data_IF_816533530047
#
_entry.id   IF_816533530047
#
_cell.length_a   1.000
_cell.length_b   1.000
_cell.length_c   1.000
_cell.angle_alpha   90.00
_cell.angle_beta   90.00
_cell.angle_gamma   90.00
#
_symmetry.space_group_name_H-M   'P 1'
#
loop_
_entity.id
_entity.type
_entity.pdbx_description
1 polymer ?
#
# COMPACT_ATOMS: atom_id res chain seq x y z
N UNK A 1 -0.54 -18.59 5.32
CA UNK A 1 -2.18 -17.45 5.05
C UNK A 1 -1.39 -16.67 3.86
N UNK A 2 -2.06 -16.16 2.79
CA UNK A 2 -1.16 -15.11 2.20
C UNK A 2 -1.53 -13.72 2.81
N UNK A 3 -0.30 -13.15 2.27
CA UNK A 3 0.12 -11.29 2.72
C UNK A 3 -0.66 -10.55 2.16
N UNK A 4 -0.91 -9.62 2.93
CA UNK A 4 -1.18 -8.78 2.34
C UNK A 4 -0.66 -7.31 2.33
N UNK A 5 -1.12 -6.41 0.87
CA UNK A 5 0.23 -5.42 0.92
C UNK A 5 -1.24 -4.39 1.03
N UNK A 6 -0.70 -2.95 2.09
CA UNK A 6 -1.56 -2.21 2.08
C UNK A 6 -1.42 -0.86 1.66
N UNK A 7 -2.49 -0.69 0.56
CA UNK A 7 -2.52 1.11 -0.11
C UNK A 7 -1.96 2.17 0.98
N UNK A 8 -1.09 3.11 0.76
CA UNK A 8 -0.84 4.15 1.94
C UNK A 8 -2.03 4.89 2.69
N UNK A 9 -3.32 4.87 2.21
CA UNK A 9 -4.65 5.44 2.80
C UNK A 9 -4.56 4.63 3.84
N UNK A 10 -4.49 3.32 3.21
CA UNK A 10 -5.30 1.94 4.08
C UNK A 10 -4.35 2.22 5.64
N UNK A 11 -3.06 2.64 5.89
CA UNK A 11 -2.12 3.15 6.77
C UNK A 11 -2.25 3.58 7.44
N UNK A 12 -2.98 5.19 6.82
CA UNK A 12 -3.19 5.76 7.40
C UNK A 12 -4.45 6.13 7.91
N UNK A 13 -5.54 5.37 7.71
CA UNK A 13 -6.46 5.40 8.40
C UNK A 13 -6.58 4.31 9.61
N UNK A 14 -5.41 3.23 9.69
CA UNK A 14 -5.31 2.91 11.34
C UNK A 14 -4.52 3.97 12.00
N UNK A 15 -3.60 4.16 11.43
CA UNK A 15 -3.07 5.39 12.36
C UNK A 15 -3.65 6.24 12.99
N UNK A 16 -4.56 6.67 12.61
CA UNK A 16 -5.48 7.73 12.93
C UNK A 16 -6.66 7.57 13.70
N UNK A 17 -7.39 6.39 14.19
CA UNK A 17 -7.89 5.24 14.17
C UNK A 17 -9.30 5.77 13.61
N UNK A 18 -9.04 6.31 12.16
CA UNK A 18 -10.20 6.85 10.87
C UNK A 18 -11.59 5.58 11.04
N UNK A 19 -12.28 6.06 11.28
CA UNK A 19 -13.80 5.27 10.91
C UNK A 19 -13.41 4.18 10.35
N UNK A 20 -13.05 4.32 9.37
CA UNK A 20 -12.68 3.41 7.86
C UNK A 20 -11.70 2.27 8.40
N UNK A 21 -11.11 2.70 9.50
CA UNK A 21 -10.32 1.66 9.83
C UNK A 21 -10.65 0.52 10.46
N UNK A 22 -12.06 0.51 10.99
CA UNK A 22 -13.15 -0.10 11.74
C UNK A 22 -13.36 -1.19 10.43
N UNK A 23 -13.36 -0.90 9.18
CA UNK A 23 -14.12 -1.58 8.23
C UNK A 23 -13.16 -2.78 7.70
N UNK A 24 -11.73 -2.34 7.57
CA UNK A 24 -10.62 -2.66 7.15
C UNK A 24 -10.37 -3.70 7.62
N UNK A 25 -10.33 -3.73 9.43
CA UNK A 25 -9.51 -4.47 10.70
C UNK A 25 -9.81 -5.95 9.92
N UNK A 26 -11.01 -6.30 9.66
CA UNK A 26 -11.39 -7.86 10.09
C UNK A 26 -10.63 -8.49 8.83
N UNK A 27 -10.67 -7.73 7.71
CA UNK A 27 -9.90 -8.12 6.13
C UNK A 27 -8.37 -8.36 6.50
N UNK A 28 -7.49 -7.99 8.10
CA UNK A 28 -6.18 -7.50 7.79
C UNK A 28 -6.00 -8.98 9.12
N UNK A 29 -6.89 -9.34 9.96
CA UNK A 29 -6.57 -10.07 11.64
C UNK A 29 -5.90 -11.23 10.61
N UNK A 30 -4.89 -12.07 11.53
CA UNK A 30 -4.29 -13.33 11.36
C UNK A 30 -3.30 -13.06 9.78
N UNK A 31 -3.40 -12.18 9.24
CA UNK A 31 -2.61 -11.93 7.94
C UNK A 31 -1.47 -11.46 8.13
N UNK A 32 -0.13 -11.96 7.58
CA UNK A 32 1.01 -11.24 7.63
C UNK A 32 0.89 -9.86 6.62
N UNK A 33 1.60 -8.51 7.14
CA UNK A 33 1.10 -7.48 6.31
C UNK A 33 2.26 -6.84 5.72
N UNK A 34 2.31 -6.31 4.54
CA UNK A 34 3.80 -5.74 4.15
C UNK A 34 2.66 -4.18 3.59
N UNK A 35 4.13 -3.52 3.10
CA UNK A 35 3.85 -1.88 2.64
C UNK A 35 5.01 -1.94 1.51
N UNK A 36 4.47 -1.08 0.89
CA UNK A 36 5.84 -0.85 -0.16
C UNK A 36 6.59 0.44 0.47
N UNK A 37 7.63 0.72 -0.10
CA UNK A 37 9.03 1.16 0.36
C UNK A 37 8.48 2.82 0.15
N UNK A 38 7.19 2.86 -1.16
CA UNK A 38 6.87 4.07 -1.70
C UNK A 38 5.35 4.73 -0.40
N UNK A 39 5.27 3.49 0.21
CA UNK A 39 4.23 3.91 1.25
C UNK A 39 4.86 4.43 2.15
N UNK A 40 6.05 3.51 2.45
CA UNK A 40 6.41 4.19 3.89
C UNK A 40 7.44 5.85 3.68
N UNK A 41 7.86 6.16 1.89
CA UNK A 41 8.13 7.25 1.93
C UNK A 41 7.16 8.64 1.90
N UNK A 42 5.70 8.11 1.73
CA UNK A 42 4.33 9.03 1.57
C UNK A 42 4.10 9.36 3.23
N UNK A 43 4.70 7.94 3.97
CA UNK A 43 3.92 8.61 4.94
C UNK A 43 4.84 9.55 6.02
N UNK A 44 6.38 9.34 5.41
CA UNK A 44 7.35 10.23 5.87
C UNK A 44 6.66 11.81 5.44
N UNK A 45 6.51 12.15 3.89
CA UNK A 45 5.93 13.49 3.94
C UNK A 45 4.65 14.23 4.60
N UNK A 46 4.02 12.80 4.70
CA UNK A 46 2.58 13.08 5.28
C UNK A 46 2.79 13.86 6.57
N UNK A 47 3.63 13.14 7.43
CA UNK A 47 3.85 13.51 8.40
C UNK A 47 4.82 15.04 8.88
N UNK A 48 5.32 15.18 7.65
CA UNK A 48 5.79 16.75 7.64
C UNK A 48 4.75 17.20 6.93
N UNK A 49 3.83 17.33 5.81
CA UNK A 49 2.70 18.14 5.50
C UNK A 49 1.72 18.54 6.60
N UNK A 50 1.78 17.53 7.19
CA UNK A 50 0.63 17.58 8.59
C UNK A 50 0.93 18.24 9.58
N UNK A 51 1.96 18.19 10.33
CA UNK A 51 2.72 18.85 11.12
C UNK A 51 2.55 17.59 12.43
N UNK A 52 2.56 16.43 12.24
CA UNK A 52 2.00 15.63 12.80
C UNK A 52 3.18 15.86 14.08
N UNK A 53 2.27 14.71 15.39
CA UNK A 53 2.72 14.96 16.43
C UNK A 53 3.99 13.85 16.48
N UNK A 54 4.41 14.08 17.86
CA UNK A 54 5.69 13.16 17.95
C UNK A 54 5.14 11.32 17.65
N UNK A 55 4.14 11.19 18.39
CA UNK A 55 3.39 9.60 18.60
C UNK A 55 3.35 9.29 16.71
N UNK A 56 2.59 9.83 16.36
CA UNK A 56 2.69 9.31 14.44
C UNK A 56 3.56 9.54 13.89
N UNK A 57 5.10 10.40 14.11
CA UNK A 57 6.05 10.32 13.58
C UNK A 57 6.79 9.11 14.19
N UNK A 58 6.71 8.65 15.71
CA UNK A 58 7.01 7.31 16.14
C UNK A 58 6.39 6.09 15.52
N UNK A 59 5.11 6.08 15.14
CA UNK A 59 4.47 4.61 14.12
C UNK A 59 5.01 4.88 13.05
N UNK A 60 5.23 5.71 12.30
CA UNK A 60 6.50 5.89 11.08
C UNK A 60 7.72 5.02 10.65
N UNK A 61 8.72 5.46 12.11
CA UNK A 61 9.57 5.28 12.54
C UNK A 61 9.89 3.48 12.68
N UNK A 62 9.05 3.23 13.73
CA UNK A 62 8.77 1.88 13.80
C UNK A 62 7.46 1.03 13.30
N UNK A 63 7.59 1.64 12.13
CA UNK A 63 6.38 1.09 11.22
C UNK A 63 6.80 -0.80 10.91
N UNK A 64 8.44 -1.10 10.86
CA UNK A 64 8.97 -2.53 10.48
C UNK A 64 7.85 -2.75 11.73
N UNK A 65 7.99 -3.02 12.61
CA UNK A 65 7.54 -3.92 13.92
C UNK A 65 5.82 -4.46 13.54
N UNK A 66 5.41 -4.12 12.89
CA UNK A 66 4.14 -4.57 12.37
C UNK A 66 3.61 -4.82 11.13
N UNK A 67 4.38 -3.89 9.58
CA UNK A 67 4.90 -4.33 8.08
C UNK A 67 6.28 -4.79 7.90
N UNK A 68 6.01 -5.71 7.03
CA UNK A 68 7.32 -5.96 6.06
C UNK A 68 7.66 -4.73 5.35
N UNK A 69 8.80 -4.31 5.23
CA UNK A 69 8.44 -3.27 3.93
C UNK A 69 9.45 -3.91 3.08
N UNK A 70 8.44 -4.01 1.80
CA UNK A 70 8.85 -3.87 0.47
C UNK A 70 10.06 -3.24 -0.20
N UNK A 71 11.10 -3.41 -0.31
CA UNK A 71 12.30 -2.24 -0.71
C UNK A 71 12.43 -2.70 -2.82
N UNK A 72 12.26 -1.90 -3.26
CA UNK A 72 12.79 -2.41 -4.62
C UNK A 72 14.39 -2.66 -5.19
N UNK A 73 13.84 -3.68 -5.53
CA UNK A 73 15.55 -4.70 -6.46
C UNK A 73 14.81 -4.48 -7.97
N UNK A 74 15.68 -5.23 -8.57
CA UNK A 74 15.80 -5.27 -9.82
C UNK A 74 14.03 -5.89 -10.39
N UNK A 75 14.20 -7.33 -9.99
CA UNK A 75 12.47 -7.81 -10.08
C UNK A 75 11.33 -6.31 -10.26
N UNK A 76 11.52 -5.68 -9.37
CA UNK A 76 10.59 -5.18 -8.48
C UNK A 76 10.51 -4.03 -10.11
N UNK A 77 11.70 -3.58 -10.36
CA UNK A 77 11.62 -2.30 -11.45
C UNK A 77 10.94 -2.48 -12.65
N UNK A 78 11.28 -3.98 -13.06
CA UNK A 78 10.76 -4.82 -14.35
C UNK A 78 9.77 -4.43 -13.82
N UNK A 79 9.11 -5.02 -13.16
CA UNK A 79 7.50 -5.11 -12.83
C UNK A 79 6.79 -3.73 -12.91
N UNK A 80 7.70 -2.99 -12.23
CA UNK A 80 7.06 -1.30 -12.16
C UNK A 80 6.88 -0.90 -13.56
N UNK A 81 7.93 -1.41 -14.31
CA UNK A 81 7.71 -1.24 -15.75
C UNK A 81 6.35 -1.63 -16.77
N UNK A 82 6.46 -2.88 -16.15
CA UNK A 82 5.22 -3.83 -16.95
C UNK A 82 3.99 -3.18 -16.51
N UNK A 83 3.61 -2.73 -15.29
CA UNK A 83 2.18 -2.07 -14.81
C UNK A 83 2.07 -1.00 -15.61
N UNK A 84 3.16 0.32 -15.39
CA UNK A 84 3.01 1.30 -16.26
C UNK A 84 2.30 1.08 -17.55
N UNK A 85 3.45 0.29 -18.52
CA UNK A 85 3.11 -0.15 -19.50
C UNK A 85 1.27 -1.14 -19.83
N UNK A 86 1.31 -1.81 -19.18
CA UNK A 86 -0.24 -2.10 -19.21
C UNK A 86 -1.40 -1.25 -18.97
N UNK A 87 -0.87 -0.08 -18.80
CA UNK A 87 -1.64 0.70 -18.08
C UNK A 87 -1.63 1.91 -18.85
N UNK A 88 -0.64 1.98 -20.13
CA UNK A 88 -0.39 3.25 -21.08
C UNK A 88 -1.33 3.85 -21.25
N UNK A 89 -2.78 3.81 -21.40
CA UNK A 89 -4.14 4.33 -22.06
C UNK A 89 -4.81 4.48 -20.95
N UNK A 90 -4.46 4.20 -19.59
CA UNK A 90 -5.58 4.88 -18.68
C UNK A 90 -4.21 5.00 -18.00
N UNK A 91 -3.53 5.73 -17.76
CA UNK A 91 -1.91 5.91 -16.96
C UNK A 91 -2.26 5.47 -15.45
N UNK A 92 -1.16 5.09 -14.56
CA UNK A 92 -1.39 5.13 -13.49
C UNK A 92 -0.52 5.79 -12.88
N UNK A 93 -0.61 6.15 -11.82
CA UNK A 93 0.74 6.71 -11.08
C UNK A 93 1.76 6.75 -11.30
N UNK A 94 3.02 7.14 -10.73
CA UNK A 94 4.58 6.01 -10.21
C UNK A 94 4.14 5.80 -9.35
N UNK A 95 3.70 6.26 -8.18
CA UNK A 95 3.26 5.48 -6.58
C UNK A 95 2.63 4.81 -6.77
N UNK A 96 1.77 4.71 -7.53
CA UNK A 96 0.96 3.65 -7.24
C UNK A 96 1.33 2.63 -8.09
N UNK A 97 2.15 3.06 -9.03
CA UNK A 97 2.44 1.34 -10.11
C UNK A 97 3.43 0.89 -9.12
N UNK A 98 4.23 1.55 -7.91
CA UNK A 98 5.25 1.01 -6.66
C UNK A 98 4.32 -0.51 -5.97
N UNK A 99 3.25 0.21 -6.03
CA UNK A 99 1.95 -0.23 -5.00
C UNK A 99 1.92 -1.74 -5.75
N UNK A 100 1.56 -1.59 -6.80
CA UNK A 100 0.80 -2.61 -7.54
C UNK A 100 2.02 -3.44 -8.16
N UNK A 101 3.10 -3.10 -8.53
CA UNK A 101 4.29 -4.04 -8.90
C UNK A 101 4.34 -4.94 -7.88
N UNK A 102 4.37 -4.48 -6.25
CA UNK A 102 5.43 -5.03 -5.11
C UNK A 102 3.78 -6.31 -4.73
N UNK A 103 2.70 -5.65 -4.96
CA UNK A 103 1.50 -6.73 -4.82
C UNK A 103 1.72 -7.97 -5.97
N UNK A 104 1.95 -7.58 -6.95
CA UNK A 104 2.04 -8.64 -7.82
C UNK A 104 3.49 -9.60 -7.85
N UNK A 105 4.46 -8.82 -7.88
CA UNK A 105 5.65 -9.06 -7.08
C UNK A 105 5.61 -10.45 -6.33
N UNK A 106 5.18 -9.89 -5.42
CA UNK A 106 5.47 -10.66 -3.88
C UNK A 106 3.55 -11.74 -3.74
N UNK A 107 2.93 -11.59 -4.77
CA UNK A 107 1.45 -12.38 -4.71
C UNK A 107 1.04 -12.03 -3.19
N UNK A 108 0.74 -10.56 -3.01
CA UNK A 108 0.19 -10.29 -1.74
C UNK A 108 -1.23 -9.52 -2.90
N UNK A 109 -2.45 -9.80 -1.51
CA UNK A 109 -3.21 -9.10 -2.12
C UNK A 109 -3.53 -7.66 -1.90
N UNK A 110 -3.68 -6.48 -2.96
CA UNK A 110 -4.10 -5.31 -2.05
C UNK A 110 -5.01 -4.63 -1.86
N UNK A 111 -4.63 -4.23 -0.47
CA UNK A 111 -5.82 -3.62 0.40
C UNK A 111 -5.87 -1.85 -0.05
N UNK A 112 -7.04 -1.52 -0.42
CA UNK A 112 -6.96 -0.30 -1.01
C UNK A 112 -8.27 0.22 -1.06
N UNK A 113 -8.63 1.38 -0.58
CA UNK A 113 -9.94 2.06 -0.34
C UNK A 113 -10.26 2.89 -1.55
N UNK A 114 -9.21 2.59 -2.76
CA UNK A 114 -9.08 3.23 -4.42
C UNK A 114 -8.92 2.42 -5.68
N UNK A 115 -10.06 1.33 -5.46
CA UNK A 115 -9.81 0.16 -6.48
C UNK A 115 -9.86 0.49 -7.61
N UNK A 116 -10.31 1.51 -7.92
CA UNK A 116 -10.72 2.42 -9.70
C UNK A 116 -8.80 2.62 -9.99
N UNK A 117 -8.15 3.11 -8.87
CA UNK A 117 -6.97 3.08 -9.32
C UNK A 117 -5.77 2.43 -9.96
N UNK A 118 -6.22 1.06 -9.42
CA UNK A 118 -5.32 -0.52 -9.93
C UNK A 118 -5.85 -1.21 -10.66
N UNK A 119 -7.07 -1.26 -11.15
CA UNK A 119 -8.29 -1.74 -12.01
C UNK A 119 -7.02 -2.14 -13.37
N UNK A 120 -7.79 -3.46 -14.15
CA UNK A 120 -6.70 -3.57 -15.12
C UNK A 120 -4.97 -4.10 -15.25
N UNK A 121 -4.60 -4.50 -13.89
CA UNK A 121 -3.69 -5.05 -13.96
C UNK A 121 -3.41 -6.23 -13.26
N UNK A 122 -2.42 -7.01 -14.68
CA UNK A 122 -2.72 -8.43 -14.78
C UNK A 122 -2.07 -8.95 -13.35
N UNK A 123 -3.09 -10.09 -12.58
CA UNK A 123 -2.07 -10.73 -11.61
C UNK A 123 -2.45 -9.98 -10.31
N UNK A 124 -3.06 -9.13 -10.24
CA UNK A 124 -3.31 -8.09 -9.24
C UNK A 124 -4.33 -8.41 -7.99
N UNK A 125 -4.74 -8.81 -6.93
CA UNK A 125 -6.24 -9.41 -6.12
C UNK A 125 -6.55 -7.87 -5.51
N UNK A 126 -7.58 -7.75 -5.46
CA UNK A 126 -7.74 -6.37 -4.71
C UNK A 126 -8.64 -6.74 -3.82
N UNK A 127 -8.52 -5.92 -2.74
CA UNK A 127 -9.39 -6.26 -1.26
C UNK A 127 -10.02 -4.78 -0.81
N UNK A 128 -10.95 -4.76 -1.20
CA UNK A 128 -11.80 -3.13 -0.84
C UNK A 128 -13.01 -3.19 -0.54
N UNK A 129 -13.41 -2.30 0.48
CA UNK A 129 -14.80 -1.90 0.77
C UNK A 129 -15.58 -0.89 0.27
N UNK A 130 -16.49 -1.02 -0.15
CA UNK A 130 -17.95 0.16 -1.40
C UNK A 130 -18.19 1.20 -0.03
N UNK A 131 -17.88 1.65 1.09
CA UNK A 131 -18.30 2.57 2.00
C UNK A 131 -18.19 3.85 1.64
#
# INVERSE_FOLDING_TARGET
MKSLLLDTNIVSYLMRSDPLARVYRPHLASHPLAISFMTLAELYEGALRGSWGAEKRRYVEEIHREFVVIWPDRNLCARWGEVRWTRRQQPISAEDAWIAAAAVEYDCALVTHNARDFRGIPGLTIITENV
#
